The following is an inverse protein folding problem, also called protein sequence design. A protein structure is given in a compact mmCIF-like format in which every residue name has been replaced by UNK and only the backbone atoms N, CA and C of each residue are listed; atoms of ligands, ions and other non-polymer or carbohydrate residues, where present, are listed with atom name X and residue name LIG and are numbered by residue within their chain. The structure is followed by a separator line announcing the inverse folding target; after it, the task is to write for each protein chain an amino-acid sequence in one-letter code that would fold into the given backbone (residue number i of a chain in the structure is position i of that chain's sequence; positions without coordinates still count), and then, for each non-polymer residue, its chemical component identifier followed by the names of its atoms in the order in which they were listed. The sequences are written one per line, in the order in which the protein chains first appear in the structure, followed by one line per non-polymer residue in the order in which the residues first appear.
data_IF_974095057087
#
_entry.id   IF_974095057087
#
_cell.length_a   1.000
_cell.length_b   1.000
_cell.length_c   1.000
_cell.angle_alpha   90.00
_cell.angle_beta   90.00
_cell.angle_gamma   90.00
#
_symmetry.space_group_name_H-M   'P 1'
#
loop_
_entity.id
_entity.type
_entity.pdbx_description
1 polymer ?
#
# COMPACT_ATOMS: atom_id res chain seq x y z
N UNK A 1 -42.65 -71.91 26.67
CA UNK A 1 -43.66 -71.17 25.84
C UNK A 1 -43.46 -69.72 25.66
N UNK A 2 -42.77 -69.19 24.49
CA UNK A 2 -43.12 -68.54 23.31
C UNK A 2 -43.60 -67.08 23.68
N UNK A 3 -43.84 -65.74 23.33
CA UNK A 3 -43.13 -65.72 21.96
C UNK A 3 -42.38 -64.41 21.73
N UNK A 4 -41.62 -63.76 20.79
CA UNK A 4 -40.65 -62.75 20.36
C UNK A 4 -41.55 -61.73 19.93
N UNK A 5 -41.15 -60.23 20.46
CA UNK A 5 -41.27 -59.20 19.21
C UNK A 5 -39.81 -58.20 19.19
N UNK A 6 -40.14 -57.97 17.91
CA UNK A 6 -38.81 -57.38 17.01
C UNK A 6 -39.20 -55.77 17.26
N UNK A 7 -38.63 -54.92 17.09
CA UNK A 7 -39.12 -53.29 17.11
C UNK A 7 -37.34 -52.99 17.05
N UNK A 8 -37.56 -52.35 15.63
CA UNK A 8 -36.35 -51.77 14.80
C UNK A 8 -36.72 -50.49 15.16
N UNK A 9 -35.73 -48.98 16.02
CA UNK A 9 -35.78 -48.02 15.37
C UNK A 9 -34.24 -47.27 16.13
N UNK A 10 -33.59 -46.57 15.20
CA UNK A 10 -32.79 -45.55 14.85
C UNK A 10 -31.33 -45.23 16.06
N UNK A 11 -30.63 -45.94 15.92
CA UNK A 11 -29.18 -44.42 16.02
C UNK A 11 -29.47 -43.74 16.17
N UNK A 12 -29.21 -42.73 17.01
CA UNK A 12 -28.67 -41.55 16.85
C UNK A 12 -27.74 -41.32 17.94
N UNK A 13 -26.25 -41.23 17.06
CA UNK A 13 -24.84 -40.97 17.62
C UNK A 13 -24.98 -39.42 17.19
N UNK A 14 -24.94 -38.68 18.90
CA UNK A 14 -24.86 -37.54 19.28
C UNK A 14 -23.50 -37.05 18.55
N UNK A 15 -23.13 -36.09 17.23
CA UNK A 15 -21.99 -35.89 16.87
C UNK A 15 -22.12 -34.65 17.39
N UNK A 16 -21.00 -34.57 18.22
CA UNK A 16 -20.27 -33.19 18.30
C UNK A 16 -19.55 -32.89 17.74
N UNK A 17 -20.06 -32.08 16.71
CA UNK A 17 -18.76 -31.42 15.80
C UNK A 17 -18.00 -30.66 16.90
N UNK A 18 -16.83 -31.13 16.85
CA UNK A 18 -15.77 -30.08 17.42
C UNK A 18 -15.22 -29.36 16.60
N UNK A 19 -14.86 -28.16 16.40
CA UNK A 19 -14.62 -26.94 15.69
C UNK A 19 -13.36 -27.02 15.36
N UNK A 20 -12.92 -27.69 13.64
CA UNK A 20 -11.75 -27.98 13.05
C UNK A 20 -10.86 -26.72 13.99
N UNK A 21 -9.53 -27.24 13.76
CA UNK A 21 -8.32 -26.67 13.88
C UNK A 21 -8.15 -25.09 14.67
N UNK A 22 -7.04 -25.03 15.20
CA UNK A 22 -5.56 -25.76 14.87
C UNK A 22 -5.41 -26.06 16.63
N UNK A 23 -4.74 -27.62 16.05
CA UNK A 23 -3.85 -28.53 16.47
C UNK A 23 -2.16 -27.74 16.79
N UNK A 24 -2.42 -26.85 17.91
CA UNK A 24 -1.11 -26.49 18.48
C UNK A 24 -0.26 -27.96 18.88
N UNK A 25 0.16 -28.75 18.02
CA UNK A 25 1.01 -29.76 18.20
C UNK A 25 2.20 -29.71 18.58
N UNK A 26 2.58 -30.45 19.69
CA UNK A 26 3.93 -30.52 20.30
C UNK A 26 5.19 -30.94 19.36
N UNK A 27 4.89 -31.38 17.88
CA UNK A 27 5.62 -31.63 16.97
C UNK A 27 6.11 -30.70 16.53
N UNK A 28 5.07 -29.05 16.24
CA UNK A 28 6.65 -27.76 15.74
C UNK A 28 7.17 -27.15 16.75
N UNK A 29 7.66 -27.93 17.92
CA UNK A 29 8.55 -27.39 18.26
C UNK A 29 10.21 -28.34 18.04
N UNK A 30 10.32 -28.86 17.49
CA UNK A 30 11.22 -29.66 16.90
C UNK A 30 11.76 -29.28 14.96
N UNK A 31 10.50 -28.09 14.32
CA UNK A 31 11.06 -27.70 12.88
C UNK A 31 11.73 -26.23 13.14
N UNK A 32 12.28 -26.02 12.73
CA UNK A 32 12.49 -24.56 12.12
C UNK A 32 11.19 -23.48 11.76
N UNK A 33 10.33 -23.65 12.25
CA UNK A 33 8.84 -22.99 11.72
C UNK A 33 9.07 -21.83 11.80
N UNK A 34 10.22 -21.58 10.82
CA UNK A 34 9.85 -19.79 10.39
C UNK A 34 8.47 -18.88 10.18
N UNK A 35 7.87 -18.00 10.36
CA UNK A 35 6.07 -17.63 10.36
C UNK A 35 6.13 -17.72 8.96
N UNK A 36 4.78 -17.82 8.32
CA UNK A 36 4.73 -17.53 7.58
C UNK A 36 5.12 -16.15 6.50
N UNK A 37 5.59 -15.79 5.39
CA UNK A 37 5.78 -14.68 4.91
C UNK A 37 4.76 -13.77 5.10
N UNK A 38 4.90 -12.75 5.63
CA UNK A 38 3.67 -11.76 5.92
C UNK A 38 3.25 -11.41 4.47
N UNK A 39 1.87 -10.99 3.83
CA UNK A 39 1.88 -10.65 2.49
C UNK A 39 2.21 -9.45 2.32
N UNK A 40 2.31 -8.95 0.66
CA UNK A 40 3.08 -7.63 0.58
C UNK A 40 1.58 -6.58 0.36
N UNK A 41 1.83 -5.65 0.90
CA UNK A 41 0.43 -4.45 0.88
C UNK A 41 0.96 -3.83 -0.31
N UNK A 42 -0.55 -3.43 -1.18
CA UNK A 42 -0.31 -2.94 -2.34
C UNK A 42 -0.86 -1.07 -1.75
N UNK A 43 -0.38 -0.41 -2.24
CA UNK A 43 -0.35 1.55 -1.98
C UNK A 43 -0.28 1.86 -3.10
N UNK A 44 -1.57 3.27 -3.11
CA UNK A 44 -1.68 4.13 -3.96
C UNK A 44 -2.22 5.53 -3.71
N UNK A 45 -1.91 6.36 -4.83
CA UNK A 45 -2.91 7.43 -4.86
C UNK A 45 -3.45 7.80 -6.46
N UNK A 46 -4.34 7.51 -6.67
CA UNK A 46 -4.98 7.60 -8.12
C UNK A 46 -4.89 8.83 -8.19
N UNK A 47 -5.06 9.82 -7.92
CA UNK A 47 -5.91 10.88 -8.32
C UNK A 47 -4.76 11.82 -7.35
N UNK A 48 -3.87 12.56 -7.92
CA UNK A 48 -2.69 13.64 -7.34
C UNK A 48 -3.13 14.59 -8.02
N UNK A 49 -3.30 15.64 -7.56
CA UNK A 49 -3.64 17.18 -8.20
C UNK A 49 -2.80 18.04 -7.03
N UNK A 50 -3.09 19.36 -7.86
CA UNK A 50 -2.75 20.47 -7.23
C UNK A 50 -3.73 21.09 -5.67
N UNK A 51 -5.17 20.54 -5.46
CA UNK A 51 -6.19 20.82 -4.33
C UNK A 51 -5.72 19.93 -3.23
N UNK A 52 -4.80 19.19 -3.50
CA UNK A 52 -3.96 18.60 -2.25
C UNK A 52 -3.15 19.03 -1.87
N UNK A 53 -2.03 19.88 -2.60
CA UNK A 53 -0.84 20.77 -1.69
C UNK A 53 -1.65 21.77 -1.00
N UNK A 54 -1.16 22.13 0.07
CA UNK A 54 -1.14 23.03 0.97
C UNK A 54 -1.13 24.34 0.37
N UNK A 55 -2.43 25.25 0.29
CA UNK A 55 -2.11 26.20 -0.52
C UNK A 55 -1.81 26.47 -1.95
N UNK A 56 -2.31 24.77 -2.38
CA UNK A 56 -1.71 24.61 -3.79
C UNK A 56 -2.13 25.54 -4.77
N UNK A 57 -0.61 25.60 -5.79
CA UNK A 57 -0.86 26.36 -7.20
C UNK A 57 -2.55 25.89 -7.76
N UNK A 58 -2.43 27.26 -8.77
CA UNK A 58 -3.30 26.66 -10.00
C UNK A 58 -2.68 25.95 -11.20
N UNK A 59 -2.96 24.61 -10.69
CA UNK A 59 -2.08 24.13 -12.04
C UNK A 59 -3.88 22.96 -12.27
N UNK A 60 -3.39 22.39 -13.63
CA UNK A 60 -4.22 21.24 -14.29
C UNK A 60 -3.44 19.83 -14.32
N UNK A 61 -1.98 20.05 -14.06
CA UNK A 61 -1.34 18.63 -13.55
C UNK A 61 -2.00 18.19 -12.63
N UNK A 62 -1.86 16.52 -13.09
CA UNK A 62 -2.59 15.95 -12.81
C UNK A 62 -1.12 14.62 -12.35
N UNK A 63 -1.41 13.62 -11.13
CA UNK A 63 -0.79 12.34 -11.16
C UNK A 63 -1.24 11.25 -10.67
N UNK A 64 -0.53 10.31 -10.54
CA UNK A 64 -0.65 9.05 -9.98
C UNK A 64 0.51 8.06 -9.40
N UNK A 65 0.45 7.53 -8.28
CA UNK A 65 1.19 6.79 -7.38
C UNK A 65 0.67 5.15 -7.03
N UNK A 66 2.05 4.60 -7.37
CA UNK A 66 1.22 3.04 -7.07
C UNK A 66 2.78 2.65 -6.35
N UNK A 67 2.74 1.73 -5.42
CA UNK A 67 3.42 1.32 -4.15
C UNK A 67 3.26 -0.45 -3.69
N UNK A 68 3.91 -1.27 -4.15
CA UNK A 68 4.25 -2.48 -3.36
C UNK A 68 4.86 -2.36 -2.28
N UNK A 69 4.81 -2.57 -0.92
CA UNK A 69 5.32 -2.49 0.10
C UNK A 69 5.84 -4.14 0.62
N UNK A 70 6.74 -4.35 1.65
CA UNK A 70 6.80 -5.68 1.74
C UNK A 70 7.33 -5.74 3.04
N UNK A 71 6.67 -6.31 4.38
CA UNK A 71 6.73 -5.57 5.46
C UNK A 71 7.71 -6.69 6.31
N UNK A 72 8.47 -7.73 5.30
CA UNK A 72 9.42 -8.35 5.68
C UNK A 72 10.88 -7.89 5.80
N UNK A 73 11.08 -7.14 4.84
CA UNK A 73 12.30 -6.26 4.29
C UNK A 73 11.78 -4.70 4.58
N UNK A 74 11.00 -4.47 4.96
CA UNK A 74 10.82 -2.53 4.95
C UNK A 74 11.08 -2.42 3.88
N UNK A 75 10.86 -3.06 2.57
CA UNK A 75 11.17 -2.06 1.14
C UNK A 75 9.83 -2.06 0.24
N UNK A 76 9.72 -0.64 -0.01
CA UNK A 76 8.66 -0.18 -0.40
C UNK A 76 9.38 0.14 -1.95
N UNK A 77 8.68 -0.73 -3.18
CA UNK A 77 9.14 -0.48 -4.20
C UNK A 77 7.88 0.42 -4.89
N UNK A 78 7.73 1.48 -5.75
CA UNK A 78 6.79 2.53 -6.36
C UNK A 78 7.38 3.39 -7.53
N UNK A 79 6.16 3.77 -8.38
CA UNK A 79 6.16 4.22 -9.14
C UNK A 79 5.20 6.05 -9.19
N UNK A 80 5.77 6.67 -9.58
CA UNK A 80 4.81 7.91 -9.65
C UNK A 80 4.80 8.34 -11.52
N UNK A 81 3.24 8.74 -11.80
CA UNK A 81 2.92 9.48 -13.19
C UNK A 81 3.01 10.74 -13.10
N UNK A 82 2.93 11.58 -13.51
CA UNK A 82 2.77 13.00 -14.13
C UNK A 82 2.09 13.66 -15.34
N UNK A 83 1.16 13.92 -15.54
CA UNK A 83 0.77 14.79 -17.26
C UNK A 83 -0.36 15.86 -16.58
N UNK A 84 -0.28 16.71 -17.68
CA UNK A 84 -1.47 18.00 -17.78
C UNK A 84 -2.47 17.10 -18.27
N UNK A 85 -3.79 17.29 -17.15
CA UNK A 85 -5.03 16.86 -17.15
C UNK A 85 -5.39 17.68 -19.00
N UNK A 86 -6.13 16.63 -19.79
CA UNK A 86 -6.59 16.79 -21.12
C UNK A 86 -5.84 16.52 -22.41
N UNK A 87 -4.30 16.26 -21.65
CA UNK A 87 -2.85 15.97 -22.62
C UNK A 87 -3.00 14.90 -22.87
N UNK A 88 -2.44 13.64 -23.65
CA UNK A 88 -2.68 12.57 -23.59
C UNK A 88 -0.94 12.16 -22.93
N UNK A 89 -1.49 10.71 -21.50
CA UNK A 89 -0.21 10.34 -20.88
C UNK A 89 1.40 9.84 -21.77
N UNK A 90 0.61 9.98 -23.01
CA UNK A 90 1.99 9.69 -24.10
C UNK A 90 3.15 10.82 -24.22
N UNK A 91 3.43 11.37 -22.92
CA UNK A 91 4.61 11.81 -22.76
C UNK A 91 4.95 13.94 -22.83
N UNK A 92 3.72 14.25 -23.08
CA UNK A 92 3.42 15.73 -23.15
C UNK A 92 3.61 16.05 -21.67
N UNK A 93 4.48 16.42 -21.07
CA UNK A 93 4.53 17.04 -19.54
C UNK A 93 4.95 18.54 -19.97
N UNK A 94 4.04 19.42 -19.68
CA UNK A 94 3.97 20.83 -19.97
C UNK A 94 5.18 21.59 -19.17
N UNK A 95 5.68 20.87 -18.19
CA UNK A 95 6.93 21.52 -17.09
C UNK A 95 7.72 20.06 -17.42
N UNK A 96 9.18 20.73 -16.76
CA UNK A 96 10.03 19.51 -16.06
C UNK A 96 9.87 19.54 -14.93
N UNK A 97 9.92 17.72 -14.38
CA UNK A 97 9.56 17.60 -13.12
C UNK A 97 11.32 18.05 -12.45
N UNK A 98 11.07 18.39 -11.49
CA UNK A 98 12.30 18.73 -10.67
C UNK A 98 12.43 18.08 -9.61
N UNK A 99 11.67 17.78 -8.25
CA UNK A 99 12.35 16.66 -7.61
C UNK A 99 10.51 15.94 -7.22
N UNK A 100 10.73 14.62 -6.84
CA UNK A 100 9.64 13.78 -6.18
C UNK A 100 10.11 13.17 -4.88
N UNK A 101 9.27 13.43 -4.23
CA UNK A 101 9.35 13.37 -2.35
C UNK A 101 7.93 12.30 -2.21
N UNK A 102 8.50 11.21 -1.40
CA UNK A 102 7.60 10.86 -0.34
C UNK A 102 7.52 11.41 1.06
N UNK A 103 6.53 12.18 1.69
CA UNK A 103 6.60 12.64 3.02
C UNK A 103 6.26 12.25 3.83
N UNK A 104 6.62 12.72 4.89
CA UNK A 104 5.50 12.17 6.11
C UNK A 104 4.66 13.42 5.91
N UNK A 105 3.16 12.96 6.88
CA UNK A 105 2.10 13.79 7.10
C UNK A 105 0.56 13.13 6.65
N UNK A 106 -0.77 13.56 7.79
CA UNK A 106 -2.10 13.22 7.14
C UNK A 106 -2.06 14.08 6.17
N UNK A 107 -3.36 13.54 5.32
CA UNK A 107 -3.97 14.41 4.12
C UNK A 107 -4.13 15.71 4.46
N UNK A 108 -3.60 16.61 3.69
CA UNK A 108 -3.58 18.01 3.93
C UNK A 108 -2.67 19.19 5.27
N UNK A 109 -1.57 18.21 5.54
CA UNK A 109 -0.85 18.56 6.65
C UNK A 109 0.60 18.40 5.89
N UNK A 110 1.47 19.30 6.09
CA UNK A 110 2.92 19.56 5.33
C UNK A 110 3.74 18.88 6.46
N UNK A 111 4.86 17.79 6.18
CA UNK A 111 5.65 17.14 6.77
C UNK A 111 6.88 17.21 5.83
N UNK A 112 8.12 16.50 6.88
CA UNK A 112 9.59 16.35 6.42
C UNK A 112 9.55 15.09 5.37
N UNK A 113 10.65 15.15 4.51
CA UNK A 113 10.53 14.21 3.73
C UNK A 113 11.48 12.92 4.44
N UNK A 114 10.41 11.68 3.88
CA UNK A 114 11.02 10.43 3.85
C UNK A 114 12.46 9.95 3.39
N UNK A 115 11.79 10.15 1.81
CA UNK A 115 12.73 9.63 0.56
C UNK A 115 12.55 10.87 -0.89
N UNK A 116 13.52 11.05 -1.18
CA UNK A 116 13.94 11.58 -2.63
C UNK A 116 14.02 10.47 -3.64
N UNK A 117 13.32 10.66 -4.72
CA UNK A 117 13.41 9.66 -5.79
C UNK A 117 14.62 10.46 -6.48
N UNK A 118 15.72 8.96 -6.91
CA UNK A 118 16.98 9.25 -6.95
C UNK A 118 17.15 9.65 -8.60
N UNK A 119 16.19 9.21 -9.28
CA UNK A 119 16.09 9.32 -11.05
C UNK A 119 14.79 10.40 -11.42
N UNK A 120 14.75 11.09 -12.13
CA UNK A 120 13.46 11.82 -12.65
C UNK A 120 13.57 11.40 -14.39
N UNK A 121 14.08 10.64 -14.32
CA UNK A 121 14.36 10.30 -16.12
C UNK A 121 13.03 9.66 -16.60
N UNK A 122 12.86 10.49 -17.51
CA UNK A 122 11.82 10.47 -18.77
C UNK A 122 11.84 9.70 -19.77
N UNK A 123 10.82 9.21 -19.77
CA UNK A 123 9.47 8.99 -19.82
C UNK A 123 8.96 8.50 -18.56
N UNK A 124 7.94 9.05 -17.59
CA UNK A 124 7.29 8.35 -16.85
C UNK A 124 6.45 7.13 -17.65
N UNK A 125 6.29 6.30 -16.18
CA UNK A 125 6.23 6.39 -14.67
C UNK A 125 7.67 6.58 -13.99
N UNK A 126 8.05 7.54 -13.39
CA UNK A 126 9.24 7.58 -12.33
C UNK A 126 9.58 5.98 -11.39
N UNK A 127 9.95 5.30 -10.84
CA UNK A 127 10.18 4.24 -9.99
C UNK A 127 11.61 4.53 -9.28
N UNK A 128 11.25 4.14 -7.98
CA UNK A 128 12.15 4.20 -7.00
C UNK A 128 11.52 2.89 -5.93
N UNK A 129 13.38 2.46 -5.11
CA UNK A 129 12.84 1.33 -4.49
C UNK A 129 13.54 2.00 -3.01
N UNK A 130 13.10 1.90 -1.61
CA UNK A 130 13.44 2.50 -0.25
C UNK A 130 13.00 1.38 0.29
N UNK A 131 14.15 1.31 1.38
CA UNK A 131 13.74 0.92 3.10
C UNK A 131 13.89 1.67 3.60
N UNK A 132 12.40 1.44 4.19
CA UNK A 132 11.71 2.17 5.29
C UNK A 132 12.22 2.00 6.60
N UNK A 133 12.52 3.23 7.59
CA UNK A 133 12.44 2.90 8.87
C UNK A 133 11.01 2.19 9.43
N UNK A 134 11.79 2.02 10.90
CA UNK A 134 10.25 1.45 11.16
C UNK A 134 9.02 2.55 11.94
N UNK A 135 9.52 3.49 12.28
CA UNK A 135 8.69 5.11 12.68
C UNK A 135 8.02 5.30 10.70
N UNK A 136 8.73 5.46 9.70
CA UNK A 136 8.35 5.70 8.57
C UNK A 136 7.52 4.45 8.38
N UNK A 137 7.44 2.97 8.31
CA UNK A 137 6.83 2.25 8.30
C UNK A 137 5.19 2.15 9.11
N UNK A 138 5.39 2.80 10.31
CA UNK A 138 4.06 2.83 10.97
C UNK A 138 3.06 3.78 10.53
N UNK A 139 3.97 5.03 10.15
CA UNK A 139 2.79 6.35 9.15
C UNK A 139 2.51 5.76 7.78
N UNK A 140 3.35 4.91 7.19
CA UNK A 140 2.82 4.22 5.74
C UNK A 140 1.66 3.40 6.26
N UNK A 141 1.55 2.73 7.51
CA UNK A 141 0.81 1.55 7.79
C UNK A 141 -0.99 2.34 8.12
N UNK A 142 -0.35 3.74 8.82
CA UNK A 142 -1.53 4.24 9.41
C UNK A 142 -1.92 5.58 8.10
N UNK A 143 -1.49 5.92 6.91
CA UNK A 143 -1.86 6.42 5.92
C UNK A 143 -1.36 8.12 5.74
N UNK A 144 -0.22 8.01 6.83
CA UNK A 144 0.33 9.34 7.19
C UNK A 144 1.12 9.49 6.79
N UNK A 145 1.20 9.52 5.10
CA UNK A 145 2.28 9.60 4.10
C UNK A 145 1.38 10.09 2.89
N UNK A 146 2.67 10.67 2.30
CA UNK A 146 2.13 11.72 0.98
C UNK A 146 3.17 11.76 0.26
N UNK A 147 2.78 11.39 -1.42
CA UNK A 147 3.91 11.83 -2.47
C UNK A 147 3.76 13.20 -2.98
N UNK A 148 4.81 14.06 -3.26
CA UNK A 148 4.82 15.35 -3.58
C UNK A 148 5.17 15.33 -5.13
N UNK A 149 4.92 16.56 -6.23
CA UNK A 149 5.81 16.63 -7.08
C UNK A 149 5.96 17.77 -7.48
N UNK A 150 7.75 17.98 -7.62
CA UNK A 150 7.99 19.81 -7.90
C UNK A 150 8.48 19.73 -9.32
N UNK A 151 7.98 20.84 -9.64
CA UNK A 151 8.27 21.31 -10.97
C UNK A 151 9.20 22.65 -10.70
N UNK A 152 9.79 23.47 -11.98
CA UNK A 152 10.29 24.49 -11.69
C UNK A 152 9.17 25.68 -11.91
N UNK A 153 8.19 26.06 -11.80
CA UNK A 153 7.37 26.69 -11.64
C UNK A 153 6.82 26.47 -10.32
N UNK A 154 6.70 25.51 -10.06
CA UNK A 154 5.93 25.26 -8.50
C UNK A 154 7.29 24.41 -7.84
N UNK A 155 8.14 24.71 -7.10
CA UNK A 155 9.43 24.43 -6.17
C UNK A 155 8.43 24.25 -4.88
N UNK A 156 7.87 24.51 -4.61
CA UNK A 156 7.25 24.01 -3.24
C UNK A 156 5.85 23.35 -3.09
N UNK A 157 5.54 22.84 -4.91
CA UNK A 157 4.79 21.28 -4.80
C UNK A 157 3.95 22.00 -5.95
N UNK A 158 3.57 21.13 -6.96
CA UNK A 158 2.07 21.20 -8.30
C UNK A 158 1.20 20.17 -8.19
N UNK A 159 1.99 18.90 -7.27
CA UNK A 159 1.03 17.80 -7.73
C UNK A 159 1.45 16.92 -6.64
N UNK A 160 0.66 17.00 -5.36
CA UNK A 160 0.50 15.71 -4.12
C UNK A 160 -0.67 15.05 -3.97
N UNK A 161 -0.44 13.80 -3.63
CA UNK A 161 -1.30 12.72 -3.15
C UNK A 161 -1.05 12.17 -2.12
N UNK A 162 -2.35 11.45 -0.99
CA UNK A 162 -1.60 10.82 -0.10
C UNK A 162 -1.60 9.21 -0.51
N UNK A 163 -0.91 8.61 0.28
CA UNK A 163 -0.31 6.94 0.18
C UNK A 163 -1.40 6.08 0.94
N UNK A 164 -2.18 5.98 0.31
CA UNK A 164 -3.09 4.78 0.94
C UNK A 164 -2.98 3.36 0.51
N UNK A 165 -3.68 2.31 1.71
CA UNK A 165 -3.24 0.98 1.05
C UNK A 165 -4.85 0.61 0.34
N UNK A 166 -4.51 0.00 -1.24
CA UNK A 166 -5.39 -0.63 -1.82
C UNK A 166 -6.52 -1.65 -1.39
#
# INVERSE_FOLDING_TARGET
MLNKLTGCCLLALSSVAFSACDQFGLEDWRGNGQPAPRPKIALTSPNMDARQVVLGPPSRAVGSFSGLYDPQTNVLVSTVAYYTSGESITGVISQPVTEVHLHRGAPGTNGPIVFSFPSLTLPLPIGATVTLSEADEELLLNNDMYVDVHTQIFPQGEVRGPVLRQ
#
